data_IF_699731611756
#
_entry.id   IF_699731611756
#
_cell.length_a   1.000
_cell.length_b   1.000
_cell.length_c   1.000
_cell.angle_alpha   90.00
_cell.angle_beta   90.00
_cell.angle_gamma   90.00
#
_symmetry.space_group_name_H-M   'P 1'
#
loop_
_entity.id
_entity.type
_entity.pdbx_description
1 polymer ?
#
# COMPACT_ATOMS: atom_id res chain seq x y z
N UNK A 1 -0.52 -2.52 -3.15
CA UNK A 1 0.07 -3.11 -4.41
C UNK A 1 -1.00 -3.26 -4.99
N UNK A 2 -0.87 -3.45 -6.38
CA UNK A 2 -2.08 -3.92 -7.26
C UNK A 2 -3.00 -4.96 -7.12
N UNK A 3 -3.86 -4.94 -7.55
CA UNK A 3 -5.19 -6.27 -7.38
C UNK A 3 -6.16 -6.52 -8.60
N UNK A 4 -6.77 -7.81 -8.74
CA UNK A 4 -7.31 -8.20 -10.35
C UNK A 4 -8.74 -7.67 -9.52
N UNK A 5 -9.45 -8.83 -8.79
CA UNK A 5 -10.88 -9.18 -8.28
C UNK A 5 -10.66 -8.92 -6.83
N UNK A 6 -9.73 -9.30 -6.17
CA UNK A 6 -9.58 -9.34 -4.51
C UNK A 6 -8.26 -8.46 -4.12
N UNK A 7 -8.63 -7.37 -3.36
CA UNK A 7 -7.20 -6.66 -2.46
C UNK A 7 -7.06 -6.59 -1.42
N UNK A 8 -7.01 -8.15 -1.19
CA UNK A 8 -6.56 -8.93 0.48
C UNK A 8 -4.96 -8.72 0.77
N UNK A 9 -3.99 -8.94 -0.37
CA UNK A 9 -2.86 -8.95 -0.08
C UNK A 9 -2.11 -7.93 0.62
N UNK A 10 -3.06 -6.49 0.48
CA UNK A 10 -2.32 -5.39 1.26
C UNK A 10 -2.45 -5.58 2.78
N UNK A 11 -3.61 -6.42 3.23
CA UNK A 11 -3.70 -6.07 4.72
C UNK A 11 -3.26 -7.23 5.02
N UNK A 12 -2.87 -8.51 4.52
CA UNK A 12 -1.58 -9.89 4.50
C UNK A 12 -0.91 -9.13 5.12
N UNK A 13 -0.03 -8.33 4.30
CA UNK A 13 1.26 -7.97 4.55
C UNK A 13 0.98 -6.64 5.22
N UNK A 14 0.18 -6.11 6.32
CA UNK A 14 0.54 -5.56 6.90
C UNK A 14 0.25 -6.41 8.34
N UNK A 15 -0.47 -7.02 8.70
CA UNK A 15 -0.38 -8.09 10.03
C UNK A 15 0.64 -8.79 9.77
N UNK A 16 1.35 -9.06 8.84
CA UNK A 16 2.90 -9.96 8.78
C UNK A 16 3.53 -8.69 8.89
N UNK A 17 3.54 -7.77 9.01
CA UNK A 17 4.86 -6.31 9.54
C UNK A 17 4.21 -6.43 10.75
N UNK A 18 2.89 -6.11 11.15
CA UNK A 18 2.57 -6.00 12.77
C UNK A 18 2.91 -7.13 13.36
N UNK A 19 2.78 -8.13 13.08
CA UNK A 19 3.42 -9.41 13.59
C UNK A 19 4.94 -10.17 13.61
N UNK A 20 5.55 -8.92 12.89
CA UNK A 20 6.94 -9.19 12.79
C UNK A 20 7.76 -7.96 13.58
N UNK A 21 6.54 -6.93 14.32
CA UNK A 21 7.09 -5.91 15.22
C UNK A 21 7.04 -5.11 14.87
N UNK A 22 7.21 -4.55 13.18
CA UNK A 22 6.97 -2.83 12.43
C UNK A 22 5.88 -2.42 12.90
N UNK A 23 5.90 -1.24 13.33
CA UNK A 23 4.93 -0.27 13.04
C UNK A 23 4.23 0.05 11.94
N UNK A 24 2.89 -0.48 11.65
CA UNK A 24 2.49 -0.28 10.30
C UNK A 24 1.94 1.37 10.83
N UNK A 25 2.26 1.87 9.68
CA UNK A 25 1.84 3.66 9.81
C UNK A 25 0.38 4.17 9.27
N UNK A 26 0.14 3.07 8.02
CA UNK A 26 -0.99 3.47 7.15
C UNK A 26 -2.08 2.13 6.77
N UNK A 27 -2.78 2.46 6.35
CA UNK A 27 -3.06 0.81 5.82
C UNK A 27 -2.83 -0.04 4.42
N UNK A 28 -1.70 1.16 3.86
CA UNK A 28 -1.67 0.83 2.68
C UNK A 28 -2.03 1.25 1.31
N UNK A 29 -0.88 1.26 0.24
CA UNK A 29 -2.00 1.93 -1.05
C UNK A 29 -2.15 0.62 -2.10
N UNK A 30 -3.57 0.75 -2.77
CA UNK A 30 -4.39 -0.57 -3.10
C UNK A 30 -4.55 -0.08 -4.75
N UNK A 31 -4.11 -0.12 -5.46
CA UNK A 31 -4.05 -0.12 -7.66
C UNK A 31 -5.42 -1.35 -7.76
N UNK A 32 -6.65 -1.02 -8.03
CA UNK A 32 -7.00 -2.03 -8.91
C UNK A 32 -6.56 -1.98 -10.32
N UNK A 33 -6.05 -3.50 -11.41
CA UNK A 33 -5.17 -3.75 -12.48
C UNK A 33 -4.20 -2.71 -12.47
N UNK A 34 -4.21 -2.55 -13.63
CA UNK A 34 -2.62 -1.60 -14.02
C UNK A 34 -2.90 -0.02 -13.64
N UNK A 35 -2.30 0.48 -12.97
CA UNK A 35 -1.80 2.07 -12.99
C UNK A 35 -1.45 2.51 -14.18
N UNK A 36 -2.60 3.84 -14.20
CA UNK A 36 -2.63 4.99 -14.92
C UNK A 36 -1.73 5.89 -14.60
N UNK A 37 -1.21 7.04 -14.98
CA UNK A 37 -0.63 8.13 -14.53
C UNK A 37 -1.37 8.43 -13.01
N UNK A 38 -2.36 9.15 -12.88
CA UNK A 38 -3.12 9.61 -11.98
C UNK A 38 -2.76 8.74 -10.42
N UNK A 39 -2.86 7.14 -11.09
CA UNK A 39 -2.43 5.71 -10.14
C UNK A 39 -1.41 5.93 -9.75
N UNK A 40 -0.16 6.46 -10.72
CA UNK A 40 1.13 6.72 -10.15
C UNK A 40 1.47 8.02 -9.36
N UNK A 41 0.80 9.54 -9.65
CA UNK A 41 1.25 10.15 -9.01
C UNK A 41 0.79 9.89 -7.37
N UNK A 42 -0.42 9.22 -7.22
CA UNK A 42 -0.71 8.47 -5.77
C UNK A 42 0.52 8.02 -5.14
N UNK A 43 0.72 6.91 -5.64
CA UNK A 43 1.84 6.06 -5.04
C UNK A 43 3.22 6.80 -5.27
N UNK A 44 3.47 7.92 -6.01
CA UNK A 44 4.00 8.67 -5.09
C UNK A 44 3.53 9.81 -3.65
N UNK A 45 2.42 10.36 -3.75
CA UNK A 45 2.38 10.38 -2.48
C UNK A 45 1.98 9.66 -1.27
N UNK A 46 1.63 8.49 -1.85
CA UNK A 46 1.98 7.43 -0.59
C UNK A 46 3.29 7.13 -0.50
N UNK A 47 4.18 6.98 -1.02
CA UNK A 47 5.93 7.45 -0.87
C UNK A 47 6.28 8.41 0.18
N UNK A 48 5.69 10.09 0.13
CA UNK A 48 5.61 10.66 0.25
C UNK A 48 5.60 11.02 2.27
N UNK A 49 4.38 10.44 2.47
CA UNK A 49 3.41 9.99 3.60
C UNK A 49 5.01 8.94 4.29
N UNK A 50 5.38 7.89 3.64
CA UNK A 50 6.22 7.33 4.81
C UNK A 50 7.77 7.65 4.55
N UNK A 51 8.20 8.51 3.77
CA UNK A 51 9.63 9.51 4.43
C UNK A 51 8.89 10.75 5.33
N UNK A 52 7.79 11.43 5.78
CA UNK A 52 7.59 11.86 7.08
C UNK A 52 7.41 11.17 7.87
N UNK A 53 7.11 9.72 8.16
CA UNK A 53 7.27 9.10 9.37
C UNK A 53 8.61 8.41 9.93
#
# INVERSE_FOLDING_TARGET
GCYGWSGESTKILNEALANAGFEVIEEGFRNQWNPDDGRQIEAIEFGKKIAKA
#
